data_IF_868332102539
#
_entry.id   IF_868332102539
#
_cell.length_a   1.000
_cell.length_b   1.000
_cell.length_c   1.000
_cell.angle_alpha   90.00
_cell.angle_beta   90.00
_cell.angle_gamma   90.00
#
_symmetry.space_group_name_H-M   'P 1'
#
loop_
_entity.id
_entity.type
_entity.pdbx_description
1 polymer ?
#
# COMPACT_ATOMS: atom_id res chain seq x y z
N UNK A 1 -21.47 1.97 15.16
CA UNK A 1 -21.47 2.61 14.19
C UNK A 1 -19.96 2.59 13.47
N UNK A 2 -19.82 2.43 12.14
CA UNK A 2 -18.60 2.41 11.56
C UNK A 2 -17.77 4.03 11.06
N UNK A 3 -17.26 4.83 11.51
CA UNK A 3 -16.46 5.87 11.18
C UNK A 3 -15.07 5.84 11.36
N UNK A 4 -14.69 6.91 10.43
CA UNK A 4 -13.60 7.48 9.83
C UNK A 4 -12.26 7.14 10.76
N UNK A 5 -12.93 7.70 12.05
CA UNK A 5 -12.01 8.08 13.31
C UNK A 5 -11.22 6.42 13.76
N UNK A 6 -11.68 5.46 13.27
CA UNK A 6 -11.57 3.79 13.71
C UNK A 6 -10.90 3.34 12.32
N UNK A 7 -10.61 4.04 11.35
CA UNK A 7 -9.99 3.24 10.24
C UNK A 7 -8.68 4.28 9.85
N UNK A 8 -7.73 3.46 9.96
CA UNK A 8 -6.49 3.70 9.72
C UNK A 8 -6.03 3.33 8.04
N UNK A 9 -6.12 4.06 6.95
CA UNK A 9 -5.11 3.27 5.96
C UNK A 9 -4.18 4.10 5.53
N UNK A 10 -3.26 3.23 4.78
CA UNK A 10 -1.92 3.77 4.75
C UNK A 10 -0.90 2.44 4.00
N UNK A 11 -0.13 3.17 2.83
CA UNK A 11 0.56 2.15 2.21
C UNK A 11 1.14 1.34 2.80
N UNK A 12 1.81 0.13 2.16
CA UNK A 12 2.66 -0.53 2.15
C UNK A 12 3.64 -0.73 1.20
N UNK A 13 4.93 -0.24 1.75
CA UNK A 13 5.68 0.30 0.42
C UNK A 13 7.24 -0.61 0.44
N UNK A 14 6.24 -1.90 0.53
CA UNK A 14 7.32 -3.21 0.21
C UNK A 14 6.69 -4.84 1.42
N UNK A 15 7.79 -5.33 1.55
CA UNK A 15 7.53 -6.90 2.09
C UNK A 15 6.84 -6.96 3.67
N UNK A 16 5.90 -7.27 3.53
CA UNK A 16 5.02 -6.87 4.46
C UNK A 16 3.94 -8.62 5.44
N UNK A 17 3.54 -8.36 5.99
CA UNK A 17 3.33 -10.01 6.85
C UNK A 17 1.64 -10.63 6.27
N UNK A 18 1.22 -10.02 4.87
CA UNK A 18 0.15 -10.26 4.29
C UNK A 18 0.88 -10.78 2.97
N UNK A 19 1.88 -9.99 2.00
CA UNK A 19 2.49 -10.08 1.01
C UNK A 19 3.78 -9.97 0.72
N UNK A 20 4.45 -10.16 -0.31
CA UNK A 20 5.70 -9.46 -0.80
C UNK A 20 5.68 -8.60 -1.82
N UNK A 21 6.27 -6.90 -1.71
CA UNK A 21 6.26 -6.17 -2.48
C UNK A 21 5.31 -5.36 -2.07
N UNK A 22 4.76 -3.94 -2.54
CA UNK A 22 4.06 -2.76 -2.38
C UNK A 22 2.30 -3.42 -2.29
N UNK A 23 1.71 -2.35 -2.02
CA UNK A 23 0.41 -2.34 -1.86
C UNK A 23 -0.55 -1.32 -0.71
N UNK A 24 -1.63 -1.33 -0.36
CA UNK A 24 -1.84 -0.74 0.34
C UNK A 24 -3.10 -1.70 1.87
N UNK A 25 -2.72 -1.09 2.94
CA UNK A 25 -4.02 -1.66 3.99
C UNK A 25 -5.15 -0.45 4.71
N UNK A 26 -5.97 -1.04 5.46
CA UNK A 26 -6.79 -0.75 6.05
C UNK A 26 -6.96 -1.29 7.29
N UNK A 27 -7.08 -0.84 8.50
CA UNK A 27 -6.75 -1.40 9.90
C UNK A 27 -8.42 -0.33 10.28
N UNK A 28 -9.05 -1.19 11.03
CA UNK A 28 -10.25 -0.78 11.28
C UNK A 28 -10.64 -1.44 13.40
N UNK A 29 -10.91 -0.14 14.05
CA UNK A 29 -10.48 -0.50 15.52
C UNK A 29 -12.23 -0.84 15.86
N UNK A 30 -12.90 -1.54 15.84
CA UNK A 30 -14.13 -1.94 16.22
C UNK A 30 -14.74 -3.15 17.21
N UNK A 31 -15.91 -2.93 17.95
CA UNK A 31 -15.92 -3.65 18.84
C UNK A 31 -17.32 -4.21 18.72
N UNK A 32 -18.13 -3.52 17.60
CA UNK A 32 -19.61 -3.59 17.00
C UNK A 32 -19.46 -5.26 17.11
N UNK A 33 -20.93 -5.92 17.19
CA UNK A 33 -21.24 -6.97 17.05
C UNK A 33 -21.91 -7.37 15.62
N UNK A 34 -21.91 -6.19 15.10
CA UNK A 34 -21.55 -6.57 13.25
C UNK A 34 -20.31 -6.21 12.70
N UNK A 35 -19.53 -6.35 13.29
CA UNK A 35 -18.16 -6.52 12.92
C UNK A 35 -17.80 -7.59 11.43
N UNK A 36 -18.45 -9.14 11.65
CA UNK A 36 -18.38 -9.72 10.37
C UNK A 36 -19.09 -9.15 9.64
N UNK A 37 -20.65 -8.88 9.80
CA UNK A 37 -21.56 -8.65 8.45
C UNK A 37 -20.53 -7.52 7.98
N UNK A 38 -20.12 -6.51 8.54
CA UNK A 38 -19.71 -5.46 7.90
C UNK A 38 -17.90 -6.07 6.90
N UNK A 39 -17.54 -6.89 8.07
CA UNK A 39 -16.22 -7.31 7.17
C UNK A 39 -16.51 -8.13 5.57
N UNK A 40 -17.59 -8.67 5.94
CA UNK A 40 -18.27 -9.34 4.61
C UNK A 40 -18.56 -8.15 3.67
N UNK A 41 -19.57 -7.18 4.04
CA UNK A 41 -19.94 -6.43 2.87
C UNK A 41 -18.95 -5.85 2.71
N UNK A 42 -17.57 -5.41 3.26
CA UNK A 42 -16.39 -4.47 2.68
C UNK A 42 -15.87 -5.35 1.48
N UNK A 43 -15.38 -6.61 1.77
CA UNK A 43 -15.10 -7.28 1.03
C UNK A 43 -15.62 -7.74 -0.11
N UNK A 44 -16.86 -7.92 -0.28
CA UNK A 44 -17.94 -7.79 -1.48
C UNK A 44 -17.35 -6.44 -2.26
N UNK A 45 -17.92 -5.45 -1.47
CA UNK A 45 -17.55 -4.77 -2.40
C UNK A 45 -15.93 -4.07 -3.03
N UNK A 46 -15.24 -4.26 -2.10
CA UNK A 46 -13.86 -3.64 -2.32
C UNK A 46 -13.31 -4.79 -3.65
N UNK A 47 -14.03 -6.34 -3.87
CA UNK A 47 -14.07 -6.73 -4.88
C UNK A 47 -14.70 -6.35 -6.37
N UNK A 48 -15.91 -6.06 -5.91
CA UNK A 48 -16.32 -5.43 -7.01
C UNK A 48 -15.62 -3.83 -7.78
N UNK A 49 -15.30 -3.33 -6.89
CA UNK A 49 -14.53 -2.16 -7.39
C UNK A 49 -12.87 -2.89 -7.65
N UNK A 50 -12.83 -3.68 -7.18
CA UNK A 50 -11.11 -4.18 -7.94
C UNK A 50 -11.40 -4.57 -9.43
N UNK A 51 -12.53 -5.71 -9.57
CA UNK A 51 -13.20 -6.02 -10.83
C UNK A 51 -13.70 -5.08 -11.77
N UNK A 52 -14.06 -3.90 -11.27
CA UNK A 52 -14.63 -2.77 -12.31
C UNK A 52 -13.41 -1.65 -12.97
N UNK A 53 -12.25 -2.05 -11.91
CA UNK A 53 -10.95 -1.15 -12.55
C UNK A 53 -10.15 -2.03 -13.16
N UNK A 54 -10.42 -3.34 -13.42
CA UNK A 54 -9.55 -4.75 -13.78
C UNK A 54 -8.29 -5.10 -13.23
N UNK A 55 -8.64 -5.08 -11.77
CA UNK A 55 -8.06 -5.58 -10.99
C UNK A 55 -8.20 -6.70 -10.45
N UNK A 56 -9.38 -8.07 -11.15
CA UNK A 56 -9.90 -8.96 -11.21
C UNK A 56 -8.98 -10.20 -10.14
N UNK A 57 -7.60 -9.73 -10.60
CA UNK A 57 -6.13 -11.18 -10.41
C UNK A 57 -6.07 -10.70 -8.76
N UNK A 58 -6.10 -9.23 -8.31
CA UNK A 58 -5.48 -9.16 -6.62
C UNK A 58 -6.22 -9.82 -5.35
N UNK A 59 -5.56 -10.14 -4.91
CA UNK A 59 -5.86 -10.85 -3.49
C UNK A 59 -5.78 -10.15 -2.76
N UNK A 60 -7.39 -10.26 -1.77
CA UNK A 60 -7.88 -9.65 -1.16
C UNK A 60 -7.24 -10.17 0.23
N UNK A 61 -6.26 -9.80 1.06
CA UNK A 61 -5.86 -10.16 2.52
C UNK A 61 -6.69 -9.91 3.48
N UNK A 62 -6.88 -10.48 4.39
CA UNK A 62 -8.25 -10.42 5.56
C UNK A 62 -7.77 -11.00 6.65
N UNK A 63 -7.75 -10.44 7.96
CA UNK A 63 -7.66 -10.78 9.19
C UNK A 63 -8.47 -9.92 10.40
N UNK A 64 -9.18 -10.88 10.69
CA UNK A 64 -10.52 -10.32 11.69
C UNK A 64 -9.97 -10.88 13.33
N UNK A 65 -10.13 -9.89 14.54
CA UNK A 65 -9.80 -10.11 15.05
C UNK A 65 -10.71 -9.62 16.64
N UNK A 66 -10.77 -10.13 17.82
CA UNK A 66 -11.56 -9.39 18.77
C UNK A 66 -11.66 -7.55 18.57
N UNK A 67 -11.19 -6.88 18.74
CA UNK A 67 -11.21 -5.88 18.71
C UNK A 67 -11.37 -4.67 17.58
N UNK A 68 -10.89 -5.50 15.87
CA UNK A 68 -11.01 -4.94 14.91
C UNK A 68 -10.85 -5.78 13.63
N UNK A 69 -10.62 -5.33 12.85
CA UNK A 69 -10.23 -6.12 11.54
C UNK A 69 -9.48 -5.34 10.62
N UNK A 70 -8.73 -5.98 9.93
CA UNK A 70 -7.66 -5.63 8.96
C UNK A 70 -7.83 -6.05 7.39
N UNK A 71 -7.85 -5.28 6.63
CA UNK A 71 -7.80 -5.78 5.15
C UNK A 71 -6.46 -5.19 3.90
N UNK A 72 -6.19 -5.99 3.38
CA UNK A 72 -4.53 -4.96 2.66
C UNK A 72 -5.22 -6.11 1.21
N UNK A 73 -4.43 -5.16 0.14
CA UNK A 73 -4.39 -5.29 -0.95
C UNK A 73 -2.94 -5.05 -1.22
N UNK A 74 -1.99 -6.14 -1.99
CA UNK A 74 -0.88 -5.75 -2.98
C UNK A 74 -1.40 -4.91 -4.70
N UNK A 75 -0.77 -3.73 -4.92
CA UNK A 75 -0.72 -3.19 -5.50
C UNK A 75 0.68 -3.18 -6.71
N UNK A 76 1.10 -2.99 -7.85
CA UNK A 76 1.80 -2.06 -8.68
C UNK A 76 2.72 -1.30 -8.04
N UNK A 77 4.24 -1.19 -8.08
CA UNK A 77 4.37 -0.18 -7.42
C UNK A 77 4.18 1.38 -7.31
N UNK A 78 3.89 1.83 -8.72
CA UNK A 78 2.94 2.79 -9.29
C UNK A 78 2.24 3.40 -9.23
N UNK A 79 1.21 2.13 -7.72
CA UNK A 79 -0.68 2.32 -7.75
C UNK A 79 -0.83 2.25 -6.04
N UNK A 80 0.54 2.18 -5.04
CA UNK A 80 0.59 2.02 -3.97
C UNK A 80 -0.65 3.37 -3.37
N UNK A 81 -0.76 4.46 -4.01
CA UNK A 81 -1.27 5.68 -3.15
C UNK A 81 -3.08 5.41 -3.61
N UNK A 82 -2.90 5.21 -4.98
CA UNK A 82 -4.41 4.41 -5.50
C UNK A 82 -5.00 3.33 -4.51
N UNK A 83 -4.56 2.87 -4.39
CA UNK A 83 -5.05 1.44 -3.13
C UNK A 83 -5.49 1.88 -2.32
N UNK A 84 -4.86 3.11 -1.52
CA UNK A 84 -5.43 3.56 -0.62
C UNK A 84 -6.83 4.09 -0.35
N UNK A 85 -6.73 4.80 -1.81
CA UNK A 85 -8.08 5.36 -1.92
C UNK A 85 -9.76 4.37 -2.64
N UNK A 86 -9.18 3.61 -3.13
CA UNK A 86 -9.85 2.20 -3.61
C UNK A 86 -10.13 1.83 -2.25
N UNK A 87 -9.22 1.19 -1.09
CA UNK A 87 -9.78 1.04 0.43
C UNK A 87 -10.56 2.13 0.99
N UNK A 88 -10.72 3.10 0.47
CA UNK A 88 -11.10 4.12 1.41
C UNK A 88 -12.64 4.31 0.68
N UNK A 89 -13.04 4.31 -0.57
CA UNK A 89 -14.18 4.19 -1.04
C UNK A 89 -14.66 3.28 -1.08
N UNK A 90 -14.25 1.97 -0.59
CA UNK A 90 -14.97 0.75 0.16
C UNK A 90 -15.57 0.97 1.14
N UNK A 91 -14.84 1.17 1.80
CA UNK A 91 -15.49 1.98 3.31
C UNK A 91 -16.37 2.61 3.06
N UNK A 92 -16.35 3.76 2.74
CA UNK A 92 -17.28 4.83 2.29
C UNK A 92 -18.64 4.57 1.94
N UNK A 93 -18.67 3.44 1.54
CA UNK A 93 -19.89 3.23 0.42
C UNK A 93 -20.48 1.99 1.53
N UNK A 94 -19.68 1.40 2.01
CA UNK A 94 -20.34 0.43 2.94
C UNK A 94 -20.69 0.72 4.54
N UNK A 95 -19.68 1.86 4.78
CA UNK A 95 -20.38 2.37 6.21
C UNK A 95 -21.25 3.57 6.21
N UNK A 96 -22.13 3.72 5.16
CA UNK A 96 -22.72 4.79 4.50
C UNK A 96 -23.99 3.59 5.23
N UNK A 97 -24.08 2.47 4.59
CA UNK A 97 -25.11 1.53 4.48
C UNK A 97 -25.62 1.06 5.76
N UNK A 98 -24.05 0.54 6.95
CA UNK A 98 -24.59 0.23 8.12
C UNK A 98 -25.22 1.54 9.08
N UNK A 99 -24.81 2.67 8.64
CA UNK A 99 -25.00 3.50 9.26
C UNK A 99 -26.55 4.51 9.52
N UNK A 100 -26.83 3.97 7.53
CA UNK A 100 -28.20 4.57 7.44
C UNK A 100 -28.46 5.59 7.01
N UNK A 101 -26.58 6.17 6.16
CA UNK A 101 -26.22 7.37 5.49
C UNK A 101 -26.96 7.42 4.20
N UNK A 102 -27.37 7.96 3.35
CA UNK A 102 -27.46 8.18 1.63
C UNK A 102 -26.35 7.39 1.14
N UNK A 103 -26.90 6.57 0.20
CA UNK A 103 -25.86 5.90 -0.20
C UNK A 103 -25.40 6.56 -1.23
N UNK A 104 -23.91 6.08 -1.89
CA UNK A 104 -22.83 7.31 -2.66
C UNK A 104 -23.32 5.99 -4.20
N UNK A 105 -22.99 7.43 -4.92
CA UNK A 105 -22.65 6.97 -6.48
C UNK A 105 -21.74 6.12 -6.98
N UNK A 106 -21.70 4.72 -6.99
CA UNK A 106 -20.96 3.89 -7.15
C UNK A 106 -20.53 4.56 -9.07
N UNK A 107 -20.65 4.50 -9.75
CA UNK A 107 -20.35 5.23 -11.09
C UNK A 107 -19.91 6.59 -10.51
N UNK A 108 -20.42 7.68 -10.06
CA UNK A 108 -18.95 8.31 -9.08
C UNK A 108 -17.69 8.48 -8.48
N UNK A 109 -17.93 7.38 -7.85
CA UNK A 109 -16.47 7.04 -7.12
C UNK A 109 -15.85 6.26 -7.75
N UNK A 110 -16.19 5.34 -9.18
CA UNK A 110 -15.40 4.49 -9.74
C UNK A 110 -14.81 5.60 -11.16
N UNK A 111 -15.28 6.15 -11.37
CA UNK A 111 -14.80 7.87 -12.12
C UNK A 111 -14.05 8.50 -11.43
N UNK A 112 -14.40 8.81 -9.86
CA UNK A 112 -12.75 8.90 -9.18
C UNK A 112 -11.71 8.30 -9.12
N UNK A 113 -11.72 6.99 -8.86
CA UNK A 113 -10.87 6.28 -8.27
C UNK A 113 -9.94 5.97 -10.02
N UNK A 114 -10.72 5.93 -11.18
CA UNK A 114 -9.95 5.52 -12.21
C UNK A 114 -9.31 7.30 -12.87
N UNK A 115 -9.99 8.78 -12.15
CA UNK A 115 -9.51 9.46 -12.49
C UNK A 115 -7.58 9.77 -11.40
N UNK A 116 -7.84 9.07 -10.31
CA UNK A 116 -6.51 8.86 -9.37
C UNK A 116 -5.59 8.03 -10.08
N UNK A 117 -6.04 7.18 -10.24
CA UNK A 117 -5.19 5.90 -11.02
C UNK A 117 -4.51 6.57 -12.25
N UNK A 118 -5.08 7.79 -13.44
CA UNK A 118 -4.56 8.14 -14.15
C UNK A 118 -3.40 8.88 -13.85
N UNK A 119 -3.01 9.74 -12.70
CA UNK A 119 -2.40 10.81 -12.12
C UNK A 119 -1.69 9.76 -11.49
N UNK A 120 -1.42 8.55 -11.20
CA UNK A 120 -0.37 8.17 -9.83
C UNK A 120 0.68 7.44 -11.24
N UNK A 121 -0.10 6.87 -12.66
CA UNK A 121 0.90 6.02 -13.37
C UNK A 121 2.28 6.91 -13.46
N UNK A 122 3.41 6.76 -12.83
CA UNK A 122 5.01 7.34 -13.17
C UNK A 122 5.53 6.14 -14.23
N UNK A 123 5.66 5.81 -15.12
CA UNK A 123 5.80 5.16 -16.10
C UNK A 123 7.53 5.04 -15.93
N UNK A 124 8.08 6.05 -15.99
CA UNK A 124 9.45 6.21 -15.37
C UNK A 124 10.02 5.58 -14.15
N UNK A 125 9.14 5.79 -12.94
CA UNK A 125 9.29 4.95 -11.52
C UNK A 125 9.22 3.72 -11.94
N UNK A 126 8.23 2.99 -12.34
CA UNK A 126 7.99 1.88 -12.94
C UNK A 126 9.07 1.10 -13.32
N UNK A 127 9.58 1.40 -14.19
CA UNK A 127 10.67 1.09 -15.45
C UNK A 127 11.75 1.09 -14.20
N UNK A 128 12.12 2.34 -13.36
CA UNK A 128 13.46 2.34 -12.54
C UNK A 128 13.00 0.67 -11.41
N UNK A 129 12.08 0.36 -10.77
CA UNK A 129 11.85 -0.52 -9.59
C UNK A 129 11.99 -2.01 -10.39
N UNK A 130 11.34 -2.09 -11.76
CA UNK A 130 11.38 -3.12 -12.59
C UNK A 130 13.00 -3.39 -13.11
N UNK A 131 13.80 -2.47 -13.31
CA UNK A 131 15.28 -2.43 -13.61
C UNK A 131 15.64 -2.99 -12.13
N UNK A 132 15.43 -2.08 -10.88
CA UNK A 132 15.98 -2.38 -9.91
C UNK A 132 15.78 -3.91 -8.97
N UNK A 133 14.69 -4.31 -9.35
CA UNK A 133 13.83 -5.79 -8.98
C UNK A 133 14.52 -6.67 -9.82
N UNK A 134 14.63 -6.49 -11.29
CA UNK A 134 15.91 -7.68 -11.90
C UNK A 134 17.55 -7.69 -11.68
N UNK A 135 17.75 -6.55 -11.23
CA UNK A 135 19.17 -6.69 -10.49
C UNK A 135 18.99 -6.72 -8.86
N UNK A 136 18.16 -7.66 -8.36
CA UNK A 136 17.97 -8.09 -6.88
C UNK A 136 18.25 -6.52 -5.95
N UNK A 137 18.11 -4.85 -6.58
CA UNK A 137 18.03 -4.24 -5.65
C UNK A 137 17.06 -3.48 -4.86
N UNK A 138 17.52 -2.93 -3.63
CA UNK A 138 16.77 -2.64 -2.93
C UNK A 138 15.98 -1.02 -3.53
N UNK A 139 14.41 -1.16 -3.56
CA UNK A 139 14.08 0.08 -4.24
C UNK A 139 13.24 0.62 -2.31
N UNK A 140 13.69 2.47 -2.38
CA UNK A 140 12.77 2.73 -1.53
C UNK A 140 12.41 4.30 -1.57
N UNK A 141 11.12 4.45 -1.55
CA UNK A 141 10.69 6.22 -1.83
C UNK A 141 9.73 6.80 -1.09
N UNK A 142 9.78 8.14 -0.93
CA UNK A 142 8.76 9.01 -0.04
C UNK A 142 8.18 9.56 -1.41
N UNK A 143 7.11 10.60 -0.72
CA UNK A 143 6.50 11.63 -1.60
C UNK A 143 7.48 12.57 -2.36
N UNK A 144 9.19 12.93 -2.49
CA UNK A 144 9.82 13.67 -2.82
C UNK A 144 11.07 12.40 -3.84
N UNK A 145 11.67 11.69 -2.93
CA UNK A 145 12.81 11.12 -3.43
C UNK A 145 12.53 9.31 -3.90
N UNK A 146 13.15 9.06 -4.72
CA UNK A 146 13.22 7.72 -4.62
C UNK A 146 14.86 7.45 -4.55
N UNK A 147 15.37 6.13 -3.64
CA UNK A 147 16.59 5.53 -3.36
C UNK A 147 16.85 4.03 -4.11
N UNK A 148 17.42 3.93 -5.23
CA UNK A 148 18.03 2.39 -5.36
C UNK A 148 19.35 1.90 -4.75
N UNK A 149 19.17 0.67 -4.12
CA UNK A 149 20.30 0.03 -2.79
C UNK A 149 20.94 0.90 -1.91
N UNK A 150 21.49 0.73 -1.26
CA UNK A 150 21.58 0.86 0.01
C UNK A 150 23.36 1.36 0.41
N UNK A 151 23.07 2.49 1.62
CA UNK A 151 24.92 2.78 2.01
C UNK A 151 25.47 3.63 1.01
N UNK A 152 26.91 3.40 1.05
CA UNK A 152 27.83 3.60 0.04
C UNK A 152 27.27 3.30 -1.55
N UNK A 153 26.49 2.66 -1.73
CA UNK A 153 26.40 1.90 -3.16
C UNK A 153 25.08 2.66 -3.69
N UNK A 154 24.16 3.31 -2.69
CA UNK A 154 23.09 3.78 -3.06
C UNK A 154 23.24 5.11 -4.30
N UNK A 155 22.11 5.21 -5.02
CA UNK A 155 21.58 6.43 -5.94
C UNK A 155 19.87 7.06 -5.46
N UNK A 156 20.26 8.14 -4.62
CA UNK A 156 19.01 8.92 -5.19
C UNK A 156 18.31 10.39 -5.98
N UNK A 157 17.49 10.14 -6.18
CA UNK A 157 17.19 11.18 -7.11
C UNK A 157 15.41 11.88 -6.61
N UNK A 158 15.16 13.06 -7.01
CA UNK A 158 13.80 13.06 -7.20
C UNK A 158 13.20 12.71 -7.96
N UNK A 159 11.92 12.40 -7.38
CA UNK A 159 10.66 11.36 -8.02
C UNK A 159 10.53 12.11 -9.68
N UNK A 160 10.46 13.90 -9.11
CA UNK A 160 10.23 14.61 -10.41
C UNK A 160 11.06 14.99 -11.12
N UNK A 161 12.53 14.76 -11.01
CA UNK A 161 13.67 14.92 -11.82
C UNK A 161 14.14 13.79 -12.13
N UNK A 162 13.88 12.90 -11.96
CA UNK A 162 14.59 11.27 -12.26
C UNK A 162 14.30 10.51 -13.65
N UNK A 163 15.49 10.64 -14.06
CA UNK A 163 15.62 9.88 -15.46
C UNK A 163 16.17 8.54 -16.20
N UNK A 164 15.35 7.15 -15.87
CA UNK A 164 16.05 6.23 -16.11
C UNK A 164 17.13 6.15 -16.96
N UNK A 165 17.41 6.84 -18.10
CA UNK A 165 18.44 6.67 -19.06
C UNK A 165 20.37 7.16 -18.50
N UNK A 166 19.68 8.15 -17.32
CA UNK A 166 20.91 9.07 -16.68
C UNK A 166 21.68 7.86 -15.15
N UNK A 167 20.77 6.76 -15.03
CA UNK A 167 21.19 6.03 -13.92
C UNK A 167 22.51 5.06 -14.49
N UNK A 168 23.46 5.35 -13.59
CA UNK A 168 24.84 4.20 -13.45
C UNK A 168 24.48 3.04 -12.70
N UNK A 169 23.61 2.29 -13.79
CA UNK A 169 23.27 1.29 -13.02
C UNK A 169 24.33 0.14 -12.26
N UNK A 170 25.44 -0.01 -12.89
CA UNK A 170 26.34 -0.80 -12.70
C UNK A 170 27.51 -0.05 -11.42
N UNK A 171 27.21 0.87 -10.79
CA UNK A 171 27.35 1.74 -9.74
C UNK A 171 27.21 1.53 -8.65
N UNK A 172 25.19 0.63 -8.83
CA UNK A 172 24.73 0.74 -7.72
C UNK A 172 24.48 -0.77 -6.85
N UNK A 173 24.44 -0.85 -5.36
CA UNK A 173 24.42 -2.22 -5.14
C UNK A 173 23.99 -1.92 -3.52
N UNK A 174 23.82 -2.66 -2.83
CA UNK A 174 23.29 -3.11 -1.22
C UNK A 174 24.51 -3.45 -0.29
N UNK A 175 24.23 -2.67 0.36
CA UNK A 175 25.39 -2.91 1.86
C UNK A 175 24.43 -3.76 2.66
N UNK A 176 25.14 -5.03 3.10
CA UNK A 176 24.56 -5.98 4.21
C UNK A 176 23.98 -5.12 5.00
N UNK A 177 22.81 -5.54 5.71
CA UNK A 177 21.88 -4.59 6.46
C UNK A 177 21.24 -5.49 7.32
N UNK A 178 21.57 -5.61 8.65
CA UNK A 178 20.59 -6.03 9.83
C UNK A 178 19.46 -4.85 10.57
N UNK A 179 18.99 -4.92 10.61
CA UNK A 179 17.20 -4.47 11.14
C UNK A 179 17.02 -5.08 12.51
N UNK A 180 17.85 -4.22 13.86
CA UNK A 180 17.48 -4.95 15.11
C UNK A 180 15.73 -4.08 15.64
N UNK A 181 15.11 -4.69 16.23
CA UNK A 181 13.97 -4.17 16.66
C UNK A 181 13.24 -5.12 17.69
N UNK A 182 12.58 -4.60 18.61
CA UNK A 182 11.82 -4.79 20.10
C UNK A 182 11.88 -3.86 20.97
N UNK A 183 11.66 -4.20 22.00
CA UNK A 183 10.93 -3.36 23.55
C UNK A 183 12.48 -3.15 24.34
N UNK A 184 13.25 -4.49 24.29
CA UNK A 184 14.66 -4.51 25.25
C UNK A 184 15.67 -4.99 24.30
N UNK A 185 16.61 -4.85 24.66
CA UNK A 185 18.11 -5.48 24.21
C UNK A 185 18.91 -4.58 22.66
N UNK A 186 17.80 -4.11 22.35
CA UNK A 186 18.30 -3.57 20.59
C UNK A 186 19.63 -3.08 20.96
N UNK A 187 20.04 -1.58 21.58
CA UNK A 187 21.31 -1.37 21.85
C UNK A 187 22.19 -2.35 21.97
N UNK A 188 21.95 -3.56 22.90
CA UNK A 188 23.04 -4.41 22.79
C UNK A 188 23.80 -5.32 21.77
N UNK A 189 22.52 -5.60 21.37
CA UNK A 189 22.66 -6.49 20.29
C UNK A 189 23.45 -6.17 19.02
N UNK A 190 23.32 -4.95 18.61
CA UNK A 190 23.71 -3.78 17.97
C UNK A 190 25.14 -3.53 18.05
N UNK A 191 25.25 -3.86 18.76
CA UNK A 191 26.84 -3.66 19.44
C UNK A 191 27.78 -4.56 19.96
N UNK A 192 26.86 -6.20 19.85
CA UNK A 192 27.93 -7.28 19.77
C UNK A 192 27.35 -7.64 18.23
N UNK A 193 27.32 -7.39 16.82
CA UNK A 193 27.14 -7.38 15.39
C UNK A 193 28.32 -6.08 14.90
#
# INVERSE_FOLDING_TARGET
MFQKDTLAIRVLAGTNVFFEGVGAIAEFVTRSEQKLEFAQAFELELRKILDSLEWDDVVIYKKIYSRGMVFAIPTEFDYSFAGTKILSVAFDIVSARFNNQPELDFAEELDYLNYVLSRERYITLRNIYDEAQDRSLNVYYDNENITIGSGKGSFTAKIDDVNFDEIHWDSIYDIPSILCTGTNGKTTTVRLT
#
